data_IF_035934913199
#
_entry.id   IF_035934913199
#
_cell.length_a   1.000
_cell.length_b   1.000
_cell.length_c   1.000
_cell.angle_alpha   90.00
_cell.angle_beta   90.00
_cell.angle_gamma   90.00
#
_symmetry.space_group_name_H-M   'P 1'
#
loop_
_entity.id
_entity.type
_entity.pdbx_description
1 polymer ?
#
# COMPACT_ATOMS: atom_id res chain seq x y z
N UNK A 1 15.18 -25.18 -1.33
CA UNK A 1 14.45 -24.46 -2.77
C UNK A 1 14.00 -23.17 -2.08
N UNK A 2 13.73 -22.46 -2.74
CA UNK A 2 13.76 -20.97 -2.77
C UNK A 2 12.17 -20.65 -2.02
N UNK A 3 11.90 -19.96 -1.19
CA UNK A 3 10.46 -19.37 -0.69
C UNK A 3 9.88 -18.75 -2.07
N UNK A 4 8.98 -18.52 -2.77
CA UNK A 4 8.39 -17.81 -3.39
C UNK A 4 7.67 -17.01 -2.81
N UNK A 5 7.35 -15.50 -3.10
CA UNK A 5 6.54 -14.62 -2.47
C UNK A 5 6.13 -13.85 -3.55
N UNK A 6 4.35 -13.44 -3.56
CA UNK A 6 3.74 -12.26 -4.63
C UNK A 6 3.12 -10.92 -3.43
N UNK A 7 4.23 -9.89 -4.01
CA UNK A 7 3.68 -8.99 -3.83
C UNK A 7 2.43 -8.25 -5.04
N UNK A 8 1.34 -8.01 -4.74
CA UNK A 8 0.41 -8.10 -5.47
C UNK A 8 -0.53 -6.17 -5.25
N UNK A 9 0.11 -5.36 -5.89
CA UNK A 9 -0.45 -4.18 -6.03
C UNK A 9 0.02 -3.10 -7.13
N UNK A 10 0.16 -1.85 -6.61
CA UNK A 10 0.86 -1.10 -7.27
C UNK A 10 2.39 -1.34 -8.12
N UNK A 11 2.64 -1.16 -8.58
CA UNK A 11 4.32 -1.68 -8.64
C UNK A 11 4.79 0.00 -9.26
N UNK A 12 6.03 -0.16 -9.67
CA UNK A 12 7.06 0.85 -9.69
C UNK A 12 6.49 2.44 -10.65
N UNK A 13 5.77 1.59 -11.55
CA UNK A 13 5.16 2.65 -12.64
C UNK A 13 3.96 3.23 -11.90
N UNK A 14 3.41 2.84 -11.17
CA UNK A 14 2.57 4.04 -10.23
C UNK A 14 2.60 5.12 -9.07
N UNK A 15 2.34 6.07 -9.28
CA UNK A 15 2.55 7.13 -8.36
C UNK A 15 2.14 7.01 -6.60
N UNK A 16 2.45 7.38 -5.72
CA UNK A 16 1.96 7.26 -4.50
C UNK A 16 2.17 6.34 -3.37
N UNK A 17 2.02 6.75 -2.34
CA UNK A 17 2.51 5.93 -0.90
C UNK A 17 2.50 4.55 -1.13
N UNK A 18 1.51 3.83 -1.55
CA UNK A 18 1.06 2.56 -1.51
C UNK A 18 2.07 1.89 -3.15
N UNK A 19 2.32 2.57 -4.31
CA UNK A 19 3.38 1.75 -4.95
C UNK A 19 4.65 1.51 -4.24
N UNK A 20 4.83 3.35 -3.62
CA UNK A 20 6.30 2.97 -3.12
C UNK A 20 6.23 2.18 -2.28
N UNK A 21 5.58 2.21 -1.03
CA UNK A 21 5.22 0.50 -0.09
C UNK A 21 5.55 -0.90 -0.57
N UNK A 22 4.61 -0.62 -1.78
CA UNK A 22 4.39 -1.96 -2.18
C UNK A 22 6.13 -2.54 -3.41
N UNK A 23 7.00 -1.47 -3.69
CA UNK A 23 7.75 -1.58 -4.12
C UNK A 23 8.93 -2.07 -3.32
N UNK A 24 9.06 -1.25 -2.28
CA UNK A 24 9.88 -1.38 -0.89
C UNK A 24 10.04 -2.64 -0.45
N UNK A 25 8.54 -3.05 0.02
CA UNK A 25 8.20 -3.94 0.29
C UNK A 25 9.24 -5.34 -0.56
N UNK A 26 8.99 -5.30 -1.86
CA UNK A 26 9.06 -6.12 -2.87
C UNK A 26 10.65 -6.46 -2.47
N UNK A 27 11.45 -4.70 -2.98
CA UNK A 27 12.98 -4.80 -2.56
C UNK A 27 13.64 -5.55 -1.15
N UNK A 28 13.18 -5.25 -0.20
CA UNK A 28 13.46 -5.48 0.55
C UNK A 28 12.96 -7.52 1.26
N UNK A 29 12.19 -7.69 0.53
CA UNK A 29 12.10 -9.28 0.66
C UNK A 29 13.16 -9.88 -0.14
N UNK A 30 13.57 -9.58 -1.63
CA UNK A 30 14.44 -10.07 -2.46
C UNK A 30 16.13 -9.92 -1.76
N UNK A 31 16.13 -9.07 -1.13
CA UNK A 31 17.17 -9.21 0.04
C UNK A 31 17.47 -10.40 0.62
N UNK A 32 16.57 -11.12 1.10
CA UNK A 32 16.67 -12.26 1.99
C UNK A 32 16.87 -13.29 1.27
N UNK A 33 17.89 -13.94 1.89
CA UNK A 33 18.53 -15.23 1.46
C UNK A 33 17.62 -16.01 0.90
N UNK A 34 17.07 -16.81 0.51
CA UNK A 34 16.01 -18.00 -0.21
C UNK A 34 15.05 -17.75 -0.18
N UNK A 35 14.98 -16.39 -0.56
CA UNK A 35 13.51 -15.81 -0.94
C UNK A 35 13.17 -15.36 -2.59
N UNK A 36 12.42 -15.29 -3.02
CA UNK A 36 12.29 -14.76 -4.75
C UNK A 36 10.85 -14.36 -4.96
N UNK A 37 10.73 -13.13 -5.17
CA UNK A 37 10.00 -11.92 -5.23
C UNK A 37 9.86 -12.19 -6.45
N UNK A 38 8.15 -11.85 -6.44
CA UNK A 38 7.05 -11.53 -7.76
C UNK A 38 6.45 -10.44 -7.30
N UNK A 39 6.42 -9.75 -7.87
CA UNK A 39 5.46 -8.04 -8.04
C UNK A 39 4.81 -8.26 -9.20
N UNK A 40 3.31 -8.71 -8.78
CA UNK A 40 2.69 -8.42 -9.63
C UNK A 40 1.07 -7.46 -9.69
N UNK A 41 1.26 -6.54 -10.50
CA UNK A 41 0.65 -4.78 -10.62
C UNK A 41 -0.41 -4.94 -11.78
N UNK A 42 -1.02 -3.91 -11.63
CA UNK A 42 -2.16 -3.13 -12.56
C UNK A 42 -1.54 -2.52 -13.73
N UNK A 43 -2.23 -3.22 -14.63
CA UNK A 43 -2.90 -2.09 -15.93
C UNK A 43 -3.19 -1.13 -15.48
N UNK A 44 -4.64 -1.33 -14.98
CA UNK A 44 -5.61 -0.47 -14.50
C UNK A 44 -6.16 -0.57 -12.75
N UNK A 45 -6.21 0.60 -11.77
CA UNK A 45 -6.12 -0.07 -10.74
C UNK A 45 -7.84 0.83 -10.69
N UNK A 46 -8.54 1.08 -11.26
CA UNK A 46 -9.74 2.19 -10.69
C UNK A 46 -10.68 1.94 -11.84
N UNK A 47 -12.06 1.83 -11.62
CA UNK A 47 -13.21 1.38 -12.65
C UNK A 47 -12.75 2.65 -13.29
N UNK A 48 -13.45 2.60 -15.03
CA UNK A 48 -13.07 3.48 -16.15
C UNK A 48 -13.64 5.13 -15.54
N UNK A 49 -14.87 4.81 -14.69
CA UNK A 49 -14.95 6.09 -14.42
C UNK A 49 -14.15 6.93 -13.51
N UNK A 50 -13.61 6.22 -12.87
CA UNK A 50 -12.68 7.58 -11.82
C UNK A 50 -11.46 8.08 -12.97
N UNK A 51 -11.40 9.26 -13.30
CA UNK A 51 -10.31 9.76 -14.16
C UNK A 51 -9.08 9.82 -13.44
N UNK A 52 -8.72 9.22 -13.03
CA UNK A 52 -6.98 9.30 -12.12
C UNK A 52 -6.42 8.14 -12.81
N UNK A 53 -5.18 8.58 -13.79
CA UNK A 53 -3.75 7.76 -13.82
C UNK A 53 -2.89 8.14 -12.82
N UNK A 54 -2.80 7.09 -12.06
CA UNK A 54 -1.54 7.40 -10.98
C UNK A 54 -0.22 6.83 -11.87
N UNK A 55 -0.29 6.86 -13.09
CA UNK A 55 0.80 6.46 -13.46
C UNK A 55 2.04 7.39 -13.67
N UNK A 56 3.58 6.91 -13.06
CA UNK A 56 4.58 8.25 -13.80
C UNK A 56 4.87 7.96 -14.88
N UNK A 57 4.62 8.36 -15.59
CA UNK A 57 5.26 9.36 -16.95
C UNK A 57 6.84 9.87 -16.99
N UNK A 58 6.65 10.51 -16.20
CA UNK A 58 7.97 11.47 -15.88
C UNK A 58 9.29 11.12 -15.34
N UNK A 59 9.24 10.03 -14.09
CA UNK A 59 10.24 9.61 -14.11
C UNK A 59 10.84 8.45 -14.48
N UNK A 60 12.20 8.49 -14.30
CA UNK A 60 13.10 7.55 -14.80
C UNK A 60 13.87 7.04 -13.80
N UNK A 61 13.30 6.81 -12.71
CA UNK A 61 13.82 6.08 -11.57
C UNK A 61 13.53 4.76 -11.61
N UNK A 62 14.47 3.92 -11.78
CA UNK A 62 14.25 2.26 -11.41
C UNK A 62 14.28 1.86 -9.87
N UNK A 63 13.33 1.90 -9.42
CA UNK A 63 13.32 1.68 -7.65
C UNK A 63 13.81 0.00 -7.57
N UNK A 64 13.84 -0.23 -8.49
CA UNK A 64 13.99 -2.31 -8.51
C UNK A 64 15.72 -2.13 -8.87
N UNK A 65 16.15 -1.34 -9.10
CA UNK A 65 17.63 -1.27 -10.04
C UNK A 65 18.15 -2.56 -8.70
N UNK A 66 18.98 -3.44 -9.05
CA UNK A 66 20.14 -3.94 -8.29
C UNK A 66 19.49 -5.33 -7.64
N UNK A 67 17.79 -5.59 -7.89
CA UNK A 67 17.41 -6.68 -7.31
C UNK A 67 16.99 -7.62 -8.07
N UNK A 68 16.38 -8.86 -8.17
CA UNK A 68 15.95 -9.76 -8.78
C UNK A 68 14.37 -9.83 -8.44
N UNK A 69 13.83 -9.09 -8.46
CA UNK A 69 12.30 -8.80 -8.12
C UNK A 69 11.68 -8.88 -9.57
N UNK A 70 10.83 -9.76 -10.05
CA UNK A 70 9.92 -10.00 -11.34
C UNK A 70 8.78 -9.77 -11.63
N UNK A 71 8.90 -7.90 -12.12
CA UNK A 71 7.37 -7.61 -11.93
C UNK A 71 6.55 -7.58 -13.38
N UNK A 72 5.30 -7.82 -13.30
CA UNK A 72 4.48 -8.35 -14.18
C UNK A 72 3.61 -7.73 -14.08
N UNK A 73 2.53 -6.51 -14.85
CA UNK A 73 1.52 -5.75 -15.36
C UNK A 73 0.84 -6.56 -16.34
N UNK A 74 -0.66 -7.50 -15.28
CA UNK A 74 -1.69 -7.45 -16.07
C UNK A 74 -2.96 -7.68 -15.52
N UNK A 75 -2.80 -7.00 -14.43
CA UNK A 75 -4.28 -6.98 -13.57
C UNK A 75 -5.04 -5.28 -14.30
N UNK A 76 -6.30 -5.81 -15.10
CA UNK A 76 -7.05 -4.50 -15.15
C UNK A 76 -8.46 -4.63 -14.40
N UNK A 77 -8.71 -3.71 -13.76
CA UNK A 77 -10.20 -3.45 -13.07
C UNK A 77 -11.60 -3.81 -14.11
N UNK A 78 -11.32 -3.03 -14.69
CA UNK A 78 -12.45 -3.37 -15.86
C UNK A 78 -12.37 -4.30 -17.05
N UNK A 79 -11.72 -4.92 -16.97
CA UNK A 79 -11.38 -6.34 -17.43
C UNK A 79 -11.00 -7.52 -16.68
N UNK A 80 -12.65 -8.69 -16.41
CA UNK A 80 -12.20 -9.58 -15.92
C UNK A 80 -11.51 -10.79 -16.50
N UNK A 81 -11.58 -11.09 -17.41
CA UNK A 81 -10.62 -11.70 -17.90
C UNK A 81 -9.19 -11.73 -17.86
N UNK A 82 -8.57 -10.98 -17.54
CA UNK A 82 -7.09 -10.49 -17.01
C UNK A 82 -7.39 -11.05 -15.38
N UNK A 83 -8.28 -10.95 -14.82
CA UNK A 83 -8.10 -11.41 -12.99
C UNK A 83 -8.43 -13.45 -13.21
N UNK A 84 -8.68 -13.67 -14.22
CA UNK A 84 -8.74 -15.00 -14.62
C UNK A 84 -6.81 -15.76 -15.29
N UNK A 85 -6.30 -14.60 -15.26
CA UNK A 85 -5.12 -14.44 -16.40
C UNK A 85 -3.94 -14.49 -15.00
N UNK A 86 -4.52 -13.48 -14.49
CA UNK A 86 -3.80 -13.24 -13.10
C UNK A 86 -3.85 -14.23 -12.11
N UNK A 87 -4.73 -14.94 -12.00
CA UNK A 87 -4.70 -16.46 -11.36
C UNK A 87 -4.00 -17.40 -11.76
N UNK A 88 -4.09 -17.38 -13.19
CA UNK A 88 -3.51 -18.84 -13.97
C UNK A 88 -1.98 -18.36 -13.67
N UNK A 89 -1.26 -17.24 -13.80
CA UNK A 89 0.22 -16.86 -13.53
C UNK A 89 0.57 -16.97 -11.63
N UNK A 90 -0.38 -16.48 -11.15
CA UNK A 90 -0.46 -17.14 -9.53
C UNK A 90 -0.20 -18.50 -9.23
N UNK A 91 -1.06 -19.60 -10.36
CA UNK A 91 -0.78 -20.54 -9.83
C UNK A 91 0.50 -21.57 -10.36
N UNK A 92 0.54 -20.84 -11.95
CA UNK A 92 2.14 -21.09 -12.57
C UNK A 92 3.51 -20.70 -11.48
N UNK A 93 3.60 -19.90 -10.86
CA UNK A 93 4.62 -19.15 -10.06
C UNK A 93 3.99 -20.15 -8.52
N UNK A 94 3.61 -20.85 -8.12
CA UNK A 94 3.11 -21.11 -7.00
C UNK A 94 3.88 -20.81 -5.68
N UNK A 95 3.53 -19.43 -5.59
CA UNK A 95 4.08 -19.10 -4.41
C UNK A 95 3.59 -19.60 -2.86
N UNK A 96 4.31 -19.44 -2.67
CA UNK A 96 4.12 -20.02 -0.60
C UNK A 96 3.05 -18.45 0.11
N UNK A 97 2.79 -17.46 -0.66
CA UNK A 97 1.82 -16.86 -0.01
C UNK A 97 1.83 -15.35 -1.18
N UNK A 98 0.78 -15.04 -1.06
CA UNK A 98 0.14 -13.78 -1.76
C UNK A 98 -0.28 -12.69 -1.13
N UNK A 99 0.73 -11.63 -1.03
CA UNK A 99 0.62 -10.31 -0.36
C UNK A 99 -0.47 -9.28 -1.02
N UNK A 100 -1.57 -9.23 -0.57
CA UNK A 100 -2.22 -8.26 -1.11
C UNK A 100 -2.15 -6.84 -0.39
N UNK A 101 -2.10 -5.93 -1.36
CA UNK A 101 -2.15 -4.42 -0.94
C UNK A 101 -3.36 -3.92 -0.83
N UNK A 102 -4.03 -3.29 0.44
CA UNK A 102 -5.56 -3.44 0.59
C UNK A 102 -5.60 -1.67 0.70
N UNK A 103 -6.50 -0.70 -0.24
CA UNK A 103 -6.09 0.25 0.29
C UNK A 103 -7.36 0.86 -0.42
N UNK A 104 -8.19 0.74 -1.05
CA UNK A 104 -9.19 0.96 -1.45
C UNK A 104 -10.75 -0.11 -1.48
N UNK A 105 -11.65 0.18 -0.81
CA UNK A 105 -12.91 -1.29 -1.03
C UNK A 105 -13.09 -1.70 -2.77
N UNK A 106 -13.26 -0.11 -3.28
CA UNK A 106 -13.77 -1.12 -4.98
C UNK A 106 -12.94 -2.31 -5.21
N UNK A 107 -11.42 -2.21 -5.12
CA UNK A 107 -10.64 -3.15 -5.58
C UNK A 107 -10.77 -4.70 -5.07
N UNK A 108 -11.70 -4.25 -3.83
CA UNK A 108 -12.66 -5.80 -2.88
C UNK A 108 -13.46 -6.67 -4.33
N UNK A 109 -13.78 -6.01 -5.38
CA UNK A 109 -14.41 -7.02 -6.45
C UNK A 109 -13.52 -7.60 -7.21
N UNK A 110 -11.87 -7.48 -7.72
CA UNK A 110 -11.30 -7.67 -8.40
C UNK A 110 -10.61 -9.21 -7.26
N UNK A 111 -10.08 -8.14 -6.19
CA UNK A 111 -9.15 -9.27 -5.53
C UNK A 111 -9.75 -9.95 -4.95
N UNK A 112 -10.81 -9.93 -4.16
CA UNK A 112 -11.96 -11.23 -4.34
C UNK A 112 -12.30 -12.53 -5.00
N UNK A 113 -11.99 -11.93 -6.39
CA UNK A 113 -12.42 -12.86 -7.47
C UNK A 113 -11.21 -14.04 -7.52
N UNK A 114 -9.75 -13.03 -7.83
CA UNK A 114 -8.59 -13.93 -7.51
C UNK A 114 -8.38 -14.80 -6.25
N UNK A 115 -8.47 -13.75 -5.10
CA UNK A 115 -8.56 -14.76 -3.85
C UNK A 115 -9.45 -15.82 -3.78
N UNK A 116 -10.53 -15.94 -3.81
CA UNK A 116 -11.51 -17.04 -4.21
C UNK A 116 -10.88 -18.29 -5.43
N UNK A 117 -10.21 -17.95 -6.11
CA UNK A 117 -9.88 -18.94 -6.83
C UNK A 117 -8.61 -19.55 -6.44
N UNK A 118 -7.70 -18.55 -6.11
CA UNK A 118 -6.67 -18.94 -5.21
C UNK A 118 -6.85 -20.35 -3.95
N UNK A 119 -7.75 -19.47 -3.00
CA UNK A 119 -8.61 -20.43 -1.73
C UNK A 119 -8.84 -21.66 -2.61
N UNK A 120 -9.80 -22.07 -3.60
CA UNK A 120 -10.62 -22.80 -4.38
C UNK A 120 -9.62 -24.12 -4.64
N UNK A 121 -8.77 -23.68 -5.82
CA UNK A 121 -7.83 -24.15 -6.43
C UNK A 121 -6.33 -24.32 -5.40
N UNK A 122 -5.58 -24.39 -4.69
CA UNK A 122 -4.56 -23.68 -4.24
C UNK A 122 -4.26 -24.22 -2.79
N UNK A 123 -2.94 -24.27 -2.31
CA UNK A 123 -2.98 -23.93 -1.01
C UNK A 123 -2.04 -22.71 -0.77
N UNK A 124 -1.62 -21.79 -1.19
CA UNK A 124 -1.22 -20.68 -1.51
C UNK A 124 -2.26 -19.66 -0.40
N UNK A 125 -0.94 -19.51 0.90
CA UNK A 125 -1.34 -18.46 2.12
C UNK A 125 -2.02 -16.81 1.06
N UNK A 126 -3.29 -16.41 1.54
CA UNK A 126 -3.76 -15.48 1.42
C UNK A 126 -3.70 -14.34 2.61
N UNK A 127 -2.24 -13.40 2.46
CA UNK A 127 -2.29 -12.15 3.35
C UNK A 127 -2.80 -10.63 2.81
N UNK A 128 -3.64 -10.71 3.48
CA UNK A 128 -3.83 -8.94 3.43
C UNK A 128 -2.90 -7.55 4.10
N UNK A 129 -2.28 -6.50 2.91
CA UNK A 129 -1.59 -5.75 3.88
C UNK A 129 -2.52 -4.27 3.87
N UNK A 130 -3.11 -4.25 5.21
CA UNK A 130 -3.86 -2.86 5.11
C UNK A 130 -3.66 -1.64 5.89
N UNK A 131 -3.41 -0.42 4.40
CA UNK A 131 -3.24 0.51 4.99
C UNK A 131 -4.60 1.77 5.61
N UNK A 132 -5.55 0.90 5.10
CA UNK A 132 -6.64 1.10 6.44
C UNK A 132 -8.09 0.43 6.06
N UNK A 133 -9.15 0.24 6.98
CA UNK A 133 -10.21 -0.88 6.64
C UNK A 133 -11.54 -0.09 6.53
N UNK A 134 -12.14 0.78 7.40
CA UNK A 134 -12.73 1.91 6.87
C UNK A 134 -13.16 2.72 6.05
N UNK A 135 -13.33 2.89 4.84
CA UNK A 135 -13.13 4.09 4.32
C UNK A 135 -13.72 5.45 4.97
N UNK A 136 -12.35 6.49 4.53
CA UNK A 136 -12.71 8.12 4.82
C UNK A 136 -14.36 8.60 4.89
N UNK A 137 -14.98 8.45 3.40
CA UNK A 137 -16.36 8.59 2.97
C UNK A 137 -17.19 7.81 3.98
N UNK A 138 -17.09 6.97 4.30
CA UNK A 138 -18.01 5.93 5.20
C UNK A 138 -19.18 5.51 4.78
N UNK A 139 -19.43 5.16 3.08
CA UNK A 139 -20.59 4.81 2.29
C UNK A 139 -20.90 3.21 2.86
N UNK A 140 -21.81 2.85 3.16
CA UNK A 140 -22.69 1.73 3.33
C UNK A 140 -22.34 0.57 2.15
N UNK A 141 -21.96 0.80 0.85
CA UNK A 141 -21.63 -0.04 -0.22
C UNK A 141 -19.86 -0.13 0.18
N UNK A 142 -19.66 0.62 0.73
CA UNK A 142 -18.05 0.40 0.58
C UNK A 142 -17.47 -0.48 2.24
N UNK A 143 -18.35 0.12 2.92
CA UNK A 143 -18.16 -1.29 3.82
C UNK A 143 -18.81 -2.70 3.45
N UNK A 144 -19.72 -2.39 2.56
CA UNK A 144 -20.16 -4.23 1.95
C UNK A 144 -18.63 -4.55 1.69
N UNK A 145 -18.49 -3.83 0.30
CA UNK A 145 -17.27 -4.18 -0.52
C UNK A 145 -16.36 -4.78 0.23
N UNK A 146 -15.49 -3.65 1.44
CA UNK A 146 -14.48 -4.04 2.46
C UNK A 146 -14.75 -5.43 2.85
N UNK A 147 -15.92 -5.65 3.81
CA UNK A 147 -16.35 -7.03 4.20
C UNK A 147 -16.03 -8.20 3.19
N UNK A 148 -16.63 -7.84 2.20
CA UNK A 148 -16.81 -8.95 1.45
C UNK A 148 -14.86 -9.33 0.83
N UNK A 149 -14.47 -8.12 0.32
CA UNK A 149 -12.95 -8.42 -0.24
C UNK A 149 -11.99 -8.81 0.79
N UNK A 150 -12.21 -8.08 1.85
CA UNK A 150 -11.22 -9.03 3.01
C UNK A 150 -11.93 -10.67 3.78
N UNK A 151 -13.00 -10.68 3.97
CA UNK A 151 -13.13 -11.94 4.46
C UNK A 151 -12.41 -13.47 4.09
N UNK A 152 -11.91 -13.75 2.61
CA UNK A 152 -11.17 -13.97 2.17
C UNK A 152 -9.44 -14.77 2.62
N UNK A 153 -9.20 -13.89 3.17
CA UNK A 153 -8.17 -13.57 3.88
C UNK A 153 -7.17 -14.99 4.52
N UNK A 154 -6.26 -15.64 5.05
CA UNK A 154 -5.81 -16.48 5.72
C UNK A 154 -5.43 -15.34 7.25
N UNK A 155 -4.44 -14.03 6.62
CA UNK A 155 -4.08 -13.50 7.69
C UNK A 155 -4.08 -11.80 7.36
N UNK A 156 -3.85 -10.90 8.09
CA UNK A 156 -3.56 -9.86 7.92
C UNK A 156 -2.42 -9.15 8.23
N UNK A 157 -1.76 -8.11 7.50
CA UNK A 157 -1.12 -6.75 8.48
C UNK A 157 -1.94 -5.96 8.19
N UNK A 158 -1.12 -4.90 9.20
CA UNK A 158 -1.90 -3.88 9.75
C UNK A 158 -0.73 -3.05 10.62
N UNK A 159 -1.09 -1.18 10.06
CA UNK A 159 0.06 -0.12 10.63
C UNK A 159 -0.07 0.17 11.74
N UNK A 160 -1.54 0.18 12.57
CA UNK A 160 -1.76 0.67 13.40
C UNK A 160 -2.88 -0.28 14.50
N UNK A 161 -2.80 0.15 15.61
CA UNK A 161 -3.88 -0.23 16.45
C UNK A 161 -5.59 0.15 15.90
N UNK A 162 -5.79 0.82 15.19
CA UNK A 162 -7.30 1.64 15.08
C UNK A 162 -7.30 0.43 13.97
N UNK A 163 -5.97 0.19 12.73
CA UNK A 163 -6.60 -0.26 11.77
C UNK A 163 -7.27 -2.08 12.43
N UNK A 164 -6.19 -2.72 13.19
CA UNK A 164 -6.85 -3.89 13.83
C UNK A 164 -8.12 -3.27 14.46
N UNK A 165 -8.39 -2.86 15.18
CA UNK A 165 -9.53 -2.39 16.09
C UNK A 165 -11.09 -2.06 15.06
N UNK A 166 -10.91 -1.77 13.89
CA UNK A 166 -11.60 -1.65 12.43
C UNK A 166 -11.64 -2.77 12.03
N UNK A 167 -10.94 -3.82 11.62
CA UNK A 167 -11.28 -5.18 11.07
C UNK A 167 -11.95 -5.77 12.03
N UNK A 168 -11.40 -5.79 13.55
CA UNK A 168 -12.69 -6.70 14.11
C UNK A 168 -13.86 -6.05 14.88
N UNK A 169 -14.16 -5.08 14.15
CA UNK A 169 -15.38 -4.17 14.27
C UNK A 169 -16.17 -5.08 13.04
N UNK A 170 -15.37 -5.07 11.92
CA UNK A 170 -16.42 -5.72 10.50
C UNK A 170 -16.49 -6.88 10.94
N UNK A 171 -15.71 -7.69 11.72
CA UNK A 171 -15.91 -8.73 11.80
C UNK A 171 -16.07 -9.61 12.82
N UNK A 172 -16.96 -8.96 13.52
CA UNK A 172 -17.28 -9.49 15.45
C UNK A 172 -17.02 -10.72 15.63
N UNK A 173 -17.65 -11.75 14.41
CA UNK A 173 -17.81 -13.36 15.05
C UNK A 173 -16.52 -13.85 14.52
N UNK A 174 -15.53 -13.12 13.41
CA UNK A 174 -14.12 -14.01 13.97
C UNK A 174 -13.36 -13.47 14.76
N UNK A 175 -12.86 -14.79 15.32
CA UNK A 175 -11.53 -14.52 16.35
C UNK A 175 -10.29 -14.14 15.79
N UNK A 176 -10.05 -13.56 16.37
CA UNK A 176 -8.27 -13.24 15.48
C UNK A 176 -7.34 -12.93 16.95
N UNK A 177 -6.36 -13.60 16.65
CA UNK A 177 -4.80 -13.32 17.14
C UNK A 177 -4.00 -12.21 16.88
N UNK A 178 -3.65 -11.52 17.42
CA UNK A 178 -2.90 -10.17 17.18
C UNK A 178 -1.67 -10.39 18.01
N UNK A 179 -0.69 -10.34 16.96
CA UNK A 179 0.78 -10.40 16.86
C UNK A 179 1.89 -9.01 16.45
N UNK A 180 2.72 -8.90 17.25
CA UNK A 180 3.75 -7.67 16.67
C UNK A 180 5.36 -8.62 16.28
N UNK A 181 5.18 -9.95 16.82
CA UNK A 181 6.44 -10.02 16.25
C UNK A 181 6.12 -11.46 14.96
N UNK A 182 5.05 -11.77 14.07
CA UNK A 182 4.74 -12.73 12.82
C UNK A 182 4.34 -13.94 13.51
N UNK A 183 4.63 -14.40 14.62
CA UNK A 183 3.68 -15.70 15.00
C UNK A 183 2.62 -15.79 14.27
N UNK A 184 2.24 -17.01 14.32
CA UNK A 184 0.91 -17.78 13.73
C UNK A 184 0.19 -18.38 14.94
N UNK A 185 -1.20 -18.14 14.68
CA UNK A 185 -1.94 -18.52 15.94
C UNK A 185 -1.99 -20.39 15.19
N UNK A 186 -2.02 -21.29 15.97
CA UNK A 186 -2.20 -22.51 16.21
C UNK A 186 -3.86 -22.48 15.46
N UNK A 187 -4.77 -22.18 15.81
CA UNK A 187 -5.91 -22.66 16.36
C UNK A 187 -6.58 -22.37 14.93
N UNK A 188 -7.54 -23.61 14.39
CA UNK A 188 -7.75 -23.79 12.77
C UNK A 188 -8.98 -22.53 12.57
N UNK A 189 -9.55 -21.52 13.61
CA UNK A 189 -10.72 -21.14 13.54
C UNK A 189 -10.56 -19.37 13.80
N UNK A 190 -9.36 -19.42 14.36
CA UNK A 190 -8.56 -18.23 14.58
C UNK A 190 -7.86 -17.37 13.27
N UNK A 191 -7.92 -15.99 13.13
CA UNK A 191 -7.06 -15.65 11.71
C UNK A 191 -6.06 -14.33 12.59
N UNK A 192 -4.48 -14.54 11.91
CA UNK A 192 -3.32 -13.68 12.81
C UNK A 192 -3.69 -12.73 11.66
N UNK A 193 -3.50 -10.88 13.02
CA UNK A 193 -3.83 -9.97 12.57
C UNK A 193 -1.93 -9.96 13.17
N UNK A 194 -1.09 -9.70 11.93
CA UNK A 194 0.40 -9.06 12.66
C UNK A 194 0.12 -7.54 12.41
N UNK A 195 0.69 -6.83 13.29
CA UNK A 195 0.90 -5.29 13.33
C UNK A 195 2.41 -4.94 13.36
N UNK A 196 2.58 -4.49 11.99
CA UNK A 196 3.99 -4.07 11.82
C UNK A 196 3.85 -2.12 12.09
N UNK A 197 4.93 -1.83 12.75
CA UNK A 197 4.98 0.04 12.28
C UNK A 197 5.30 0.04 10.46
N UNK A 198 4.56 1.23 10.18
CA UNK A 198 5.03 1.58 9.08
C UNK A 198 6.35 2.14 8.75
N UNK A 199 7.01 1.26 7.79
CA UNK A 199 8.49 1.54 7.66
C UNK A 199 8.76 2.99 7.32
N UNK A 200 10.04 3.13 7.16
CA UNK A 200 10.74 4.38 6.17
C UNK A 200 10.74 3.84 5.15
N UNK A 201 10.64 4.81 4.44
CA UNK A 201 11.03 4.64 2.91
C UNK A 201 12.97 4.96 3.06
N UNK A 202 13.13 4.20 2.13
CA UNK A 202 15.12 4.19 2.07
C UNK A 202 15.04 4.39 0.54
N UNK A 203 13.80 4.26 -0.02
CA UNK A 203 14.05 4.08 -1.45
C UNK A 203 14.48 5.37 -2.26
N UNK A 204 14.11 6.62 -1.72
CA UNK A 204 14.47 7.93 -1.56
C UNK A 204 15.56 8.53 -1.01
N UNK A 205 16.70 9.18 -1.55
CA UNK A 205 18.31 8.88 -1.54
C UNK A 205 18.46 10.93 -1.41
N UNK A 206 18.61 11.49 -0.68
CA UNK A 206 19.06 12.96 -0.94
C UNK A 206 20.35 12.39 -2.11
N UNK A 207 20.14 13.73 -3.15
CA UNK A 207 21.15 14.44 -3.88
C UNK A 207 22.24 14.35 -2.47
N UNK A 208 23.42 13.70 -2.55
CA UNK A 208 24.84 14.45 -1.81
C UNK A 208 24.97 16.15 -2.16
N UNK A 209 25.16 16.26 -3.47
CA UNK A 209 25.06 17.66 -3.65
C UNK A 209 24.37 18.87 -3.33
N UNK A 210 22.92 18.85 -2.82
CA UNK A 210 21.89 19.37 -2.76
C UNK A 210 22.18 20.84 -1.71
N UNK A 211 22.48 21.75 -2.20
CA UNK A 211 22.54 22.64 -1.49
C UNK A 211 21.45 23.51 -1.10
N UNK A 212 20.84 23.23 0.51
CA UNK A 212 20.15 23.85 1.31
C UNK A 212 19.62 25.15 1.09
N UNK A 213 20.71 25.50 1.19
CA UNK A 213 20.81 27.56 1.27
C UNK A 213 20.53 27.83 -0.23
N UNK A 214 21.26 27.01 -1.11
CA UNK A 214 21.11 28.00 -2.48
C UNK A 214 19.52 27.40 -2.72
N UNK A 215 19.23 26.44 -2.14
CA UNK A 215 17.47 26.06 -2.76
C UNK A 215 16.87 27.50 -1.90
N UNK A 216 17.40 27.62 -0.86
CA UNK A 216 16.03 28.57 0.10
C UNK A 216 16.31 30.12 -0.76
N UNK A 217 17.44 30.31 -1.00
CA UNK A 217 17.59 31.90 -1.48
C UNK A 217 16.85 31.55 -2.65
N UNK A 218 16.96 30.60 -3.88
CA UNK A 218 16.45 30.72 -5.08
C UNK A 218 14.87 30.91 -4.91
N UNK A 219 14.13 30.35 -3.94
CA UNK A 219 12.82 30.65 -3.49
C UNK A 219 12.57 31.59 -2.54
N UNK A 220 13.45 32.30 -2.07
CA UNK A 220 12.67 33.15 -1.14
C UNK A 220 11.93 33.13 0.12
N UNK A 221 13.07 31.66 0.65
CA UNK A 221 12.34 31.13 1.67
C UNK A 221 13.37 31.77 3.08
N UNK A 222 12.76 31.47 4.25
CA UNK A 222 12.95 32.71 5.79
C UNK A 222 14.09 31.13 5.92
N UNK A 223 14.42 31.47 7.24
CA UNK A 223 15.82 30.66 8.07
C UNK A 223 15.08 29.37 8.09
N UNK A 224 13.41 29.03 8.77
CA UNK A 224 12.48 28.03 9.22
C UNK A 224 11.20 27.90 8.52
N UNK A 225 11.56 26.67 7.86
CA UNK A 225 10.44 26.36 6.74
C UNK A 225 9.43 25.43 6.67
N UNK A 226 8.17 25.70 7.08
CA UNK A 226 7.10 24.46 7.32
C UNK A 226 6.33 24.31 5.85
N UNK A 227 6.94 22.48 5.85
CA UNK A 227 6.57 22.08 4.06
C UNK A 227 5.27 21.13 4.75
N UNK A 228 3.82 21.66 4.03
CA UNK A 228 3.41 20.56 3.62
C UNK A 228 3.07 20.11 2.02
N UNK A 229 3.83 18.34 2.68
CA UNK A 229 3.66 17.78 1.15
C UNK A 229 2.44 16.78 0.93
N UNK A 230 2.04 16.55 -0.50
CA UNK A 230 1.06 15.82 -0.70
C UNK A 230 -0.34 16.15 -1.34
N UNK A 231 -1.36 15.46 -1.77
CA UNK A 231 -2.62 15.84 -2.04
C UNK A 231 -3.41 16.75 -0.68
N UNK A 232 -4.09 17.42 -1.88
CA UNK A 232 -4.93 18.66 -0.82
C UNK A 232 -5.74 17.95 -0.75
N UNK A 233 -6.40 17.72 0.59
CA UNK A 233 -7.54 16.91 1.05
C UNK A 233 -7.86 17.31 2.26
N UNK A 234 -9.47 17.79 2.39
CA UNK A 234 -9.81 18.52 3.58
C UNK A 234 -9.19 18.05 4.77
N UNK A 235 -9.10 16.82 5.14
CA UNK A 235 -9.14 15.80 6.30
C UNK A 235 -7.63 15.84 6.45
N UNK A 236 -6.68 16.21 5.82
CA UNK A 236 -5.71 16.42 5.96
C UNK A 236 -5.00 18.13 6.64
N UNK A 237 -6.21 18.77 6.61
CA UNK A 237 -5.75 19.92 7.62
C UNK A 237 -4.74 20.99 7.33
N UNK A 238 -4.97 21.22 5.65
CA UNK A 238 -3.89 22.51 5.16
C UNK A 238 -4.74 23.75 5.43
N UNK A 239 -5.88 24.12 5.61
CA UNK A 239 -6.62 25.43 5.76
C UNK A 239 -6.07 25.83 7.40
N UNK A 240 -6.22 24.52 8.17
CA UNK A 240 -5.79 24.64 9.64
C UNK A 240 -4.18 25.26 10.06
N UNK A 241 -3.16 24.59 9.16
CA UNK A 241 -1.97 24.77 8.62
C UNK A 241 -1.81 26.36 8.37
N UNK A 242 -2.32 26.65 7.49
CA UNK A 242 -2.50 28.04 7.08
C UNK A 242 -2.94 29.03 8.24
N UNK A 243 -4.03 28.81 8.65
CA UNK A 243 -4.35 29.53 9.57
C UNK A 243 -3.63 29.76 11.42
N UNK A 244 -3.32 28.60 11.22
CA UNK A 244 -1.34 27.99 12.13
C UNK A 244 -0.67 28.96 11.94
N UNK A 245 -0.16 29.00 10.38
CA UNK A 245 0.94 29.89 10.65
C UNK A 245 0.72 31.53 10.46
N UNK A 246 -0.39 31.79 9.77
CA UNK A 246 -0.48 33.04 9.56
C UNK A 246 -0.58 33.67 10.80
N UNK A 247 -0.92 33.48 12.22
CA UNK A 247 -0.78 33.99 13.55
C UNK A 247 0.54 33.89 13.85
N UNK A 248 1.82 32.61 13.36
CA UNK A 248 3.09 32.85 13.71
C UNK A 248 3.32 33.50 12.82
N UNK A 249 3.28 34.01 11.87
CA UNK A 249 3.71 35.25 10.90
C UNK A 249 3.62 36.44 11.84
N UNK A 250 2.52 36.93 12.98
CA UNK A 250 2.43 37.92 13.43
C UNK A 250 3.72 38.05 14.60
N UNK A 251 4.69 36.90 14.95
CA UNK A 251 5.49 37.15 15.57
C UNK A 251 6.61 36.75 15.30
N UNK A 252 6.86 36.42 14.23
CA UNK A 252 8.37 36.10 13.52
C UNK A 252 8.04 35.87 12.16
N UNK A 253 9.38 36.69 11.94
CA UNK A 253 9.79 36.81 9.67
C UNK A 253 10.01 35.85 9.38
N UNK A 254 11.32 35.32 9.98
CA UNK A 254 12.14 34.70 9.56
C UNK A 254 11.23 32.76 9.74
N UNK A 255 10.18 32.85 9.18
CA UNK A 255 9.35 31.96 8.72
C UNK A 255 8.66 31.96 7.44
N UNK A 256 8.61 30.38 6.64
CA UNK A 256 8.27 30.38 5.37
C UNK A 256 7.40 29.09 5.39
N UNK A 257 6.31 29.22 4.43
CA UNK A 257 5.24 28.15 4.43
C UNK A 257 5.48 27.23 3.09
N UNK A 258 5.64 26.18 2.67
CA UNK A 258 6.05 25.62 1.71
C UNK A 258 4.91 24.43 0.81
#
# INVERSE_FOLDING_TARGET
MARKIICFGPGPQFKGGIANYNTALAKVLDSKEGVEVFLISWTQQYPAIVPREFIDKKSKLDFLEGTNVKVTYITNYNRPKTWNETFRLIKEINPEMVIFQWYNAHQGIPLHKIAKKIKKHTSIEIVFDLHFVVPKENSSVDKKLTKRGLRIADSYIVHANKTANELKEIFPNQPFFLTENGTRTAEKNQKTIIKLYHPIYTIFEPKNDFDVEAFKRKHNLEKYVFLYFGFIRKYKGLHHAIEAFAKLTEKRDDVSFL
#
